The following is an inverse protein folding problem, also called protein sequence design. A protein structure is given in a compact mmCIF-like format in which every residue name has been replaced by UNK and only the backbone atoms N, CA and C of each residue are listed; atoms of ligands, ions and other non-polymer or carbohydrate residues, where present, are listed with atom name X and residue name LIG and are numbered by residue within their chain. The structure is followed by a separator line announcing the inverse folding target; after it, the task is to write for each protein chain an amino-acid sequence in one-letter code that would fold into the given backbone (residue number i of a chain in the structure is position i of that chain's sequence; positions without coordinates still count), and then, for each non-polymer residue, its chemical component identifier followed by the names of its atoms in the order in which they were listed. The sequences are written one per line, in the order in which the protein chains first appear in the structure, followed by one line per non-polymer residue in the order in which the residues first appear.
data_IF_444965241787
#
_entry.id   IF_444965241787
#
_cell.length_a   1.000
_cell.length_b   1.000
_cell.length_c   1.000
_cell.angle_alpha   90.00
_cell.angle_beta   90.00
_cell.angle_gamma   90.00
#
_symmetry.space_group_name_H-M   'P 1'
#
loop_
_entity.id
_entity.type
_entity.pdbx_description
1 polymer ?
#
# COMPACT_ATOMS: atom_id res chain seq x y z
N UNK A 1 -25.42 49.97 33.06
CA UNK A 1 -24.81 48.64 32.77
C UNK A 1 -25.52 47.71 32.22
N UNK A 2 -24.69 47.33 31.27
CA UNK A 2 -26.07 46.26 30.37
C UNK A 2 -25.50 44.85 30.67
N UNK A 3 -26.30 43.98 31.42
CA UNK A 3 -25.95 42.46 31.34
C UNK A 3 -25.32 41.78 30.64
N UNK A 4 -24.78 40.89 30.35
CA UNK A 4 -24.40 40.46 28.71
C UNK A 4 -25.57 38.86 28.87
N UNK A 5 -26.12 38.93 27.77
CA UNK A 5 -26.98 37.91 27.57
C UNK A 5 -26.17 37.08 27.17
N UNK A 6 -26.29 36.01 28.13
CA UNK A 6 -26.10 34.32 28.09
C UNK A 6 -26.83 33.98 26.73
N UNK A 7 -26.24 33.64 25.68
CA UNK A 7 -26.76 33.12 24.14
C UNK A 7 -26.97 31.67 25.12
N UNK A 8 -28.16 31.07 25.38
CA UNK A 8 -27.70 29.45 25.48
C UNK A 8 -27.58 28.85 24.07
N UNK A 9 -26.32 28.65 23.95
CA UNK A 9 -26.09 27.48 22.96
C UNK A 9 -27.08 26.55 22.72
N UNK A 10 -27.45 26.12 21.69
CA UNK A 10 -28.17 25.15 21.83
C UNK A 10 -27.72 23.85 21.44
N UNK A 11 -27.57 22.46 22.56
CA UNK A 11 -26.99 21.66 22.28
C UNK A 11 -27.54 20.74 21.36
N UNK A 12 -25.79 20.42 20.49
CA UNK A 12 -25.35 19.82 19.11
C UNK A 12 -26.34 18.68 18.84
N UNK A 13 -26.84 18.76 17.35
CA UNK A 13 -27.30 17.82 17.20
C UNK A 13 -26.77 16.51 16.59
N UNK A 14 -25.36 16.58 16.54
CA UNK A 14 -24.29 15.44 16.05
C UNK A 14 -23.02 16.39 16.22
N UNK A 15 -22.50 14.97 17.00
CA UNK A 15 -20.68 15.05 17.31
C UNK A 15 -20.29 14.39 16.01
N UNK A 16 -19.09 15.22 15.79
CA UNK A 16 -18.08 14.65 14.78
C UNK A 16 -16.79 14.04 15.91
N UNK A 17 -16.11 13.23 15.61
CA UNK A 17 -14.90 12.12 16.63
C UNK A 17 -13.78 11.74 15.04
N UNK A 18 -13.27 11.97 15.55
CA UNK A 18 -11.74 10.77 14.71
C UNK A 18 -11.50 9.85 15.56
N UNK A 19 -11.36 8.52 14.45
CA UNK A 19 -11.22 7.76 14.64
C UNK A 19 -9.81 6.80 14.04
N UNK A 20 -8.65 6.37 14.94
CA UNK A 20 -7.77 5.20 14.45
C UNK A 20 -8.30 4.10 14.11
N UNK A 21 -7.71 3.78 13.14
CA UNK A 21 -8.05 2.16 12.84
C UNK A 21 -7.42 1.12 13.27
N UNK A 22 -7.75 -0.07 13.58
CA UNK A 22 -6.87 -0.88 14.36
C UNK A 22 -6.46 -1.79 13.59
N UNK A 23 -6.05 -1.60 11.87
CA UNK A 23 -5.43 -2.69 10.83
C UNK A 23 -3.99 -2.00 11.02
N UNK A 24 -3.06 -3.07 10.75
CA UNK A 24 -2.01 -2.52 10.76
C UNK A 24 -1.51 -1.33 9.27
N UNK A 25 -1.00 -0.27 9.75
CA UNK A 25 -0.70 0.90 9.44
C UNK A 25 -1.87 1.74 9.08
N UNK A 26 -2.44 1.54 10.20
CA UNK A 26 -3.30 2.78 10.32
C UNK A 26 -2.52 4.32 11.18
N UNK A 27 -1.64 3.64 11.53
CA UNK A 27 -0.46 4.85 12.38
C UNK A 27 0.64 5.11 11.37
N UNK A 28 1.17 4.79 9.92
CA UNK A 28 2.04 4.99 9.24
C UNK A 28 1.88 5.85 7.71
N UNK A 29 2.55 7.04 7.69
CA UNK A 29 2.56 7.93 6.57
C UNK A 29 3.59 7.32 5.49
N UNK A 30 3.76 7.33 4.79
CA UNK A 30 4.90 7.11 3.87
C UNK A 30 4.73 8.22 2.49
N UNK A 31 5.57 8.84 2.24
CA UNK A 31 5.66 9.68 1.48
C UNK A 31 5.98 9.42 0.10
N UNK A 32 6.10 8.41 -0.31
CA UNK A 32 6.73 8.42 -2.03
C UNK A 32 5.66 7.21 -2.36
N UNK A 33 4.59 6.42 -1.31
CA UNK A 33 4.06 5.69 -1.77
C UNK A 33 2.46 5.68 -1.13
N UNK A 34 1.74 5.39 -1.18
CA UNK A 34 -0.14 5.45 -0.96
C UNK A 34 0.15 4.57 0.50
N UNK A 35 -0.73 5.12 1.15
CA UNK A 35 -0.67 5.20 2.36
C UNK A 35 -1.87 5.92 3.28
N UNK A 36 -2.18 5.31 4.43
CA UNK A 36 -3.49 5.53 5.36
C UNK A 36 -4.87 6.05 4.79
N UNK A 37 -4.91 5.82 3.19
CA UNK A 37 -5.93 5.87 3.13
C UNK A 37 -7.21 5.33 3.12
N UNK A 38 -8.45 5.64 3.93
CA UNK A 38 -9.74 4.91 4.71
C UNK A 38 -9.49 3.98 5.65
N UNK A 39 -8.11 3.92 6.33
CA UNK A 39 -7.69 3.01 7.46
C UNK A 39 -8.46 3.91 8.82
N UNK A 40 -8.41 4.95 8.91
CA UNK A 40 -8.70 6.52 9.77
C UNK A 40 -10.40 6.76 9.19
N UNK A 41 -11.14 7.34 10.08
CA UNK A 41 -12.41 7.29 10.24
C UNK A 41 -12.84 8.28 10.60
N UNK A 42 -13.39 9.76 9.79
CA UNK A 42 -14.39 10.14 10.56
C UNK A 42 -15.78 9.56 11.16
N UNK A 43 -16.11 9.60 12.15
CA UNK A 43 -16.82 8.78 13.26
C UNK A 43 -17.78 10.30 13.03
N UNK A 44 -19.70 9.58 12.51
CA UNK A 44 -20.63 10.46 12.68
C UNK A 44 -21.59 9.75 13.81
N UNK A 45 -21.82 10.89 14.72
CA UNK A 45 -22.79 10.31 16.28
C UNK A 45 -23.68 11.69 15.82
N UNK A 46 -25.35 10.60 15.83
CA UNK A 46 -26.57 11.75 15.89
C UNK A 46 -26.94 11.43 17.66
N UNK A 47 -27.49 12.13 18.36
CA UNK A 47 -28.46 12.40 19.43
C UNK A 47 -29.99 12.15 18.58
N UNK A 48 -30.16 11.91 17.46
CA UNK A 48 -31.55 12.35 16.66
C UNK A 48 -32.02 10.71 15.78
N UNK A 49 -32.48 10.29 16.82
CA UNK A 49 -33.32 8.67 16.37
C UNK A 49 -34.44 8.58 15.64
N UNK A 50 -35.07 9.67 15.21
CA UNK A 50 -36.77 10.07 14.60
C UNK A 50 -36.47 10.66 12.98
N UNK A 51 -35.12 11.13 12.66
CA UNK A 51 -35.15 12.24 11.47
C UNK A 51 -33.51 12.00 10.79
N UNK A 52 -33.51 12.04 9.39
CA UNK A 52 -32.24 12.30 8.57
C UNK A 52 -32.06 13.68 8.92
N UNK A 53 -30.42 13.42 9.30
CA UNK A 53 -30.22 15.24 9.26
C UNK A 53 -28.84 14.82 7.92
N UNK A 54 -28.93 16.18 7.01
CA UNK A 54 -27.55 16.32 6.26
C UNK A 54 -26.64 17.10 6.87
N UNK A 55 -25.30 16.07 6.73
CA UNK A 55 -24.52 16.87 7.38
C UNK A 55 -23.50 17.80 6.14
N UNK A 56 -23.18 19.09 6.25
CA UNK A 56 -22.52 19.52 5.32
C UNK A 56 -21.16 19.89 5.96
N UNK A 57 -19.78 19.51 5.74
CA UNK A 57 -18.54 19.62 5.94
C UNK A 57 -17.51 20.15 5.14
N UNK A 58 -16.46 20.94 5.18
CA UNK A 58 -15.49 21.33 4.49
C UNK A 58 -14.56 20.00 4.36
N UNK A 59 -14.14 19.62 3.18
CA UNK A 59 -13.20 18.71 2.82
C UNK A 59 -14.20 17.44 2.71
N UNK A 60 -15.29 17.15 2.85
CA UNK A 60 -16.38 15.99 2.61
C UNK A 60 -16.14 15.85 1.45
N UNK A 61 -16.00 14.49 0.39
CA UNK A 61 -16.35 14.49 -0.79
C UNK A 61 -18.07 14.05 -0.93
N UNK A 62 -18.09 14.52 -1.95
CA UNK A 62 -20.02 14.20 -2.17
C UNK A 62 -19.98 12.75 -3.37
N UNK A 63 -18.93 11.78 -3.63
CA UNK A 63 -18.39 10.92 -4.29
C UNK A 63 -19.70 9.50 -3.36
N UNK A 64 -19.68 8.69 -4.25
CA UNK A 64 -20.87 7.96 -3.13
C UNK A 64 -19.52 6.64 -2.42
N UNK A 65 -19.01 7.00 -2.30
CA UNK A 65 -17.82 6.44 -1.26
C UNK A 65 -17.53 7.28 0.21
N UNK A 66 -18.10 8.65 0.02
CA UNK A 66 -18.07 9.47 1.24
C UNK A 66 -16.63 9.30 1.62
N UNK A 67 -16.08 10.13 1.43
CA UNK A 67 -14.55 10.26 2.14
C UNK A 67 -14.50 11.77 2.78
N UNK A 68 -13.49 12.07 3.89
CA UNK A 68 -12.80 13.19 4.39
C UNK A 68 -11.64 13.43 3.58
N UNK A 69 -10.91 14.17 3.11
CA UNK A 69 -9.83 14.48 2.36
C UNK A 69 -9.43 15.38 3.23
N UNK A 70 -8.12 15.12 3.62
CA UNK A 70 -7.72 15.62 4.79
C UNK A 70 -6.72 16.96 4.65
N UNK A 71 -6.39 16.85 3.42
CA UNK A 71 -5.70 18.11 3.01
C UNK A 71 -6.46 19.51 2.42
N UNK A 72 -7.40 19.06 2.14
CA UNK A 72 -8.88 20.13 2.08
C UNK A 72 -9.33 20.30 3.27
N UNK A 73 -9.44 19.43 4.69
CA UNK A 73 -10.19 19.84 5.47
C UNK A 73 -9.08 20.48 6.84
N UNK A 74 -7.58 20.59 6.51
CA UNK A 74 -6.83 21.22 6.93
C UNK A 74 -6.61 22.70 6.48
N UNK A 75 -6.83 22.79 5.26
CA UNK A 75 -6.84 24.28 3.92
C UNK A 75 -8.05 24.78 4.83
N UNK A 76 -9.24 23.76 5.21
CA UNK A 76 -10.45 24.79 5.68
C UNK A 76 -10.24 25.19 7.21
N UNK A 77 -9.24 24.92 7.94
CA UNK A 77 -9.39 25.13 9.51
C UNK A 77 -10.03 23.96 9.88
N UNK A 78 -11.47 23.25 9.57
CA UNK A 78 -11.55 21.74 10.26
C UNK A 78 -10.66 20.76 11.12
N UNK A 79 -9.75 20.86 10.56
CA UNK A 79 -8.89 19.92 10.88
C UNK A 79 -7.11 20.92 11.65
N UNK A 80 -6.36 20.09 12.33
CA UNK A 80 -4.95 20.82 12.79
C UNK A 80 -4.49 19.69 12.76
N UNK A 81 -3.23 19.63 12.37
CA UNK A 81 -2.28 18.86 11.94
C UNK A 81 -0.49 19.13 13.17
N UNK A 82 -0.44 18.64 14.16
CA UNK A 82 0.78 18.98 14.76
C UNK A 82 1.87 17.92 15.12
N UNK A 83 3.12 17.94 15.39
CA UNK A 83 4.01 17.40 15.49
C UNK A 83 3.98 16.90 16.80
N UNK A 84 4.13 15.17 17.48
CA UNK A 84 3.77 14.55 18.35
C UNK A 84 5.03 15.30 19.63
N UNK A 85 6.21 15.19 19.17
CA UNK A 85 7.14 15.47 20.06
C UNK A 85 7.46 17.13 20.71
N UNK A 86 6.89 17.84 19.95
CA UNK A 86 7.01 19.53 19.72
C UNK A 86 5.61 20.35 20.28
N UNK A 87 4.61 19.51 19.84
CA UNK A 87 3.21 19.94 19.32
C UNK A 87 3.33 21.49 19.00
N UNK A 88 4.26 21.45 17.76
CA UNK A 88 4.18 22.26 17.07
C UNK A 88 3.28 22.33 16.12
N UNK A 89 2.27 23.43 15.54
CA UNK A 89 1.39 23.14 14.88
C UNK A 89 1.84 22.87 13.12
N UNK A 90 1.51 22.27 12.01
CA UNK A 90 2.09 22.27 11.01
C UNK A 90 1.22 23.37 10.08
N UNK A 91 1.88 24.11 9.63
CA UNK A 91 0.77 25.46 8.68
C UNK A 91 0.64 25.04 7.76
N UNK A 92 -0.89 24.88 7.16
CA UNK A 92 -0.98 24.37 5.92
C UNK A 92 -1.94 26.06 5.09
N UNK A 93 -1.78 26.63 4.10
CA UNK A 93 -2.16 27.99 3.51
C UNK A 93 -3.87 27.72 3.54
N UNK A 94 -4.58 28.73 4.07
CA UNK A 94 -6.05 28.80 3.99
C UNK A 94 -6.32 29.73 3.04
N UNK A 95 -5.68 29.93 1.87
CA UNK A 95 -6.14 30.85 0.52
C UNK A 95 -7.36 30.35 -0.24
N UNK A 96 -7.58 29.25 -0.54
CA UNK A 96 -8.56 28.58 -1.41
C UNK A 96 -10.16 27.86 -0.56
N UNK A 97 -10.70 28.49 -1.39
CA UNK A 97 -12.42 27.95 -0.35
C UNK A 97 -12.43 27.07 -0.82
N UNK A 98 -12.35 25.91 0.61
CA UNK A 98 -12.71 24.31 0.04
C UNK A 98 -14.54 24.46 0.04
N UNK A 99 -14.70 24.08 -0.69
CA UNK A 99 -16.51 23.52 -0.87
C UNK A 99 -16.63 22.27 0.65
N UNK A 100 -17.94 22.46 0.82
CA UNK A 100 -17.96 21.34 1.62
C UNK A 100 -19.24 20.53 0.93
N UNK A 101 -18.80 19.26 1.21
CA UNK A 101 -19.65 18.21 0.85
C UNK A 101 -20.64 17.69 1.63
N UNK A 102 -21.80 16.96 1.09
CA UNK A 102 -22.64 17.09 1.92
C UNK A 102 -22.80 15.32 2.39
N UNK A 103 -23.41 14.94 3.16
CA UNK A 103 -23.55 13.44 3.54
C UNK A 103 -25.08 13.01 4.14
N UNK A 104 -25.77 12.66 3.59
CA UNK A 104 -27.34 11.90 4.42
C UNK A 104 -26.93 11.23 5.54
N UNK A 105 -26.96 11.42 6.72
CA UNK A 105 -27.21 10.16 7.77
C UNK A 105 -28.30 10.10 7.93
N UNK A 106 -29.01 8.86 7.95
CA UNK A 106 -30.23 8.23 8.66
C UNK A 106 -30.15 8.18 9.67
N UNK A 107 -31.78 8.49 10.65
CA UNK A 107 -31.35 8.20 11.84
C UNK A 107 -31.60 6.96 12.55
N UNK A 108 -30.67 6.13 13.52
CA UNK A 108 -30.65 4.73 13.33
C UNK A 108 -31.21 4.47 15.22
N UNK A 109 -31.95 3.70 15.56
CA UNK A 109 -32.40 3.69 17.00
C UNK A 109 -31.59 3.86 18.28
N UNK A 110 -30.51 3.47 17.97
CA UNK A 110 -29.33 3.34 18.95
C UNK A 110 -28.04 4.54 19.11
N UNK A 111 -28.62 5.29 19.71
CA UNK A 111 -27.11 7.01 19.92
C UNK A 111 -25.89 6.19 20.07
N UNK A 112 -25.71 4.76 20.88
CA UNK A 112 -24.63 4.46 21.48
C UNK A 112 -23.23 3.79 20.36
N UNK A 113 -23.74 4.29 18.98
CA UNK A 113 -22.51 3.59 17.78
C UNK A 113 -22.70 4.71 17.00
N UNK A 114 -21.59 4.97 16.27
CA UNK A 114 -21.73 5.68 15.10
C UNK A 114 -22.47 5.42 14.03
N UNK A 115 -23.27 6.49 13.67
CA UNK A 115 -24.70 6.30 13.01
C UNK A 115 -23.83 6.67 12.01
N UNK A 116 -22.79 7.05 11.14
CA UNK A 116 -22.37 6.85 10.18
C UNK A 116 -20.64 7.05 10.09
N UNK A 117 -19.90 6.81 9.27
CA UNK A 117 -18.48 7.28 9.32
C UNK A 117 -18.14 7.33 7.50
N UNK A 118 -17.27 8.64 7.27
CA UNK A 118 -16.49 8.63 6.46
C UNK A 118 -15.08 8.64 6.71
N UNK A 119 -14.66 7.65 5.97
CA UNK A 119 -12.96 7.23 6.16
C UNK A 119 -12.10 8.42 5.37
N UNK A 120 -10.97 8.51 6.29
CA UNK A 120 -10.19 9.35 6.13
C UNK A 120 -8.92 9.56 4.42
N UNK A 121 -8.98 10.21 3.76
CA UNK A 121 -7.93 9.97 2.20
C UNK A 121 -7.35 11.00 2.49
N UNK A 122 -6.08 10.67 2.26
CA UNK A 122 -4.65 11.28 2.26
C UNK A 122 -4.16 11.00 0.98
N UNK A 123 -3.81 11.57 0.04
CA UNK A 123 -3.05 11.46 -1.39
C UNK A 123 -1.45 11.50 -0.55
N UNK A 124 -0.76 10.68 0.40
CA UNK A 124 0.33 10.64 0.13
C UNK A 124 1.54 10.92 -0.38
N UNK A 125 1.07 10.76 -1.57
CA UNK A 125 2.47 11.11 -2.74
C UNK A 125 2.25 12.44 -2.91
N UNK A 126 1.22 13.33 -2.76
CA UNK A 126 1.55 14.52 -3.36
C UNK A 126 2.29 15.34 -2.32
N UNK A 127 2.83 16.24 -3.10
CA UNK A 127 4.35 17.16 -2.83
C UNK A 127 4.20 17.83 -1.42
N UNK A 128 3.15 18.28 -1.45
CA UNK A 128 2.72 19.11 0.21
C UNK A 128 3.08 18.13 1.57
N UNK A 129 2.81 17.12 1.95
CA UNK A 129 3.57 16.12 2.36
C UNK A 129 4.83 16.40 2.64
N UNK A 130 5.47 15.85 1.54
CA UNK A 130 7.03 16.25 1.73
C UNK A 130 7.78 17.44 2.31
N UNK A 131 7.29 18.96 1.80
CA UNK A 131 7.66 19.69 2.05
C UNK A 131 7.18 19.74 3.47
N UNK A 132 6.13 19.44 4.25
CA UNK A 132 5.47 20.41 5.22
C UNK A 132 5.96 18.63 6.76
N UNK A 133 5.80 17.69 6.26
CA UNK A 133 6.50 16.27 7.15
C UNK A 133 7.79 16.05 7.17
N UNK A 134 8.14 15.16 8.22
CA UNK A 134 9.63 15.26 8.41
C UNK A 134 9.60 13.87 8.59
N UNK A 135 10.50 12.92 8.05
CA UNK A 135 10.20 11.42 7.86
C UNK A 135 11.02 10.98 9.03
N UNK A 136 10.67 9.96 9.94
CA UNK A 136 11.13 9.47 11.24
C UNK A 136 10.16 10.15 12.62
N UNK A 137 9.51 11.57 12.24
CA UNK A 137 9.02 12.06 13.14
C UNK A 137 7.30 11.42 13.44
N UNK A 138 6.53 11.55 14.53
CA UNK A 138 4.76 11.47 14.57
C UNK A 138 4.76 12.79 14.95
N UNK A 139 3.30 12.93 13.87
CA UNK A 139 1.90 13.21 14.00
C UNK A 139 0.67 13.02 14.72
N UNK A 140 0.21 13.83 15.08
CA UNK A 140 -1.33 14.05 15.54
C UNK A 140 -2.08 15.00 14.74
N UNK A 141 -3.12 14.29 14.28
CA UNK A 141 -4.37 15.01 13.53
C UNK A 141 -5.49 15.20 14.38
N UNK A 142 -5.95 15.94 14.30
CA UNK A 142 -7.21 16.70 15.67
C UNK A 142 -8.30 17.62 14.75
N UNK A 143 -9.08 18.34 15.36
CA UNK A 143 -9.75 19.10 15.27
C UNK A 143 -9.10 20.10 15.49
N UNK A 144 -9.45 21.23 14.61
CA UNK A 144 -8.49 22.74 15.30
C UNK A 144 -9.57 23.62 16.28
N UNK A 145 -9.07 23.77 17.19
CA UNK A 145 -9.37 24.45 18.82
C UNK A 145 -9.98 25.76 18.08
N UNK A 146 -9.80 26.60 17.38
CA UNK A 146 -10.97 27.55 16.13
C UNK A 146 -11.61 27.16 15.69
N UNK A 147 -11.90 25.89 14.63
CA UNK A 147 -13.09 25.46 13.84
C UNK A 147 -14.31 26.20 14.47
N UNK A 148 -14.23 27.37 13.35
CA UNK A 148 -15.76 27.83 13.16
C UNK A 148 -17.16 26.99 12.79
N UNK A 149 -18.47 27.51 13.46
CA UNK A 149 -19.74 26.78 12.68
C UNK A 149 -19.61 26.85 11.24
N UNK A 150 -19.16 27.37 10.71
CA UNK A 150 -18.69 27.53 9.02
C UNK A 150 -18.44 26.21 8.70
N UNK A 151 -17.05 25.42 9.10
CA UNK A 151 -16.26 24.32 8.66
C UNK A 151 -17.65 23.02 8.81
N UNK A 152 -18.35 22.81 9.75
CA UNK A 152 -19.32 21.97 9.48
C UNK A 152 -20.72 22.13 9.80
N UNK A 153 -21.43 21.95 9.78
CA UNK A 153 -23.29 21.85 10.10
C UNK A 153 -23.81 20.84 9.85
N UNK A 154 -25.18 21.01 10.29
CA UNK A 154 -26.20 19.96 9.57
C UNK A 154 -27.48 20.97 9.72
N UNK A 155 -27.89 19.80 8.84
CA UNK A 155 -29.64 20.49 8.96
C UNK A 155 -30.98 19.17 8.89
N UNK A 156 -31.79 19.43 9.21
CA UNK A 156 -32.93 17.87 9.06
C UNK A 156 -33.17 18.09 7.66
N UNK A 157 -32.81 17.06 7.13
CA UNK A 157 -34.22 16.92 5.36
C UNK A 157 -35.69 16.99 5.84
N UNK A 158 -35.81 17.38 4.64
CA UNK A 158 -37.44 17.70 4.21
C UNK A 158 -37.88 16.51 3.27
N UNK A 159 -38.82 16.01 3.99
CA UNK A 159 -39.77 14.79 3.00
C UNK A 159 -41.03 15.77 2.69
N UNK A 160 -41.07 15.85 1.48
CA UNK A 160 -41.76 16.33 0.23
C UNK A 160 -43.48 15.68 0.79
N UNK A 161 -43.28 14.56 1.54
CA UNK A 161 -44.48 13.53 1.45
C UNK A 161 -45.20 13.91 2.55
N UNK A 162 -45.13 13.95 3.30
CA UNK A 162 -45.49 14.63 4.86
C UNK A 162 -46.54 15.37 4.76
N UNK A 163 -47.73 15.37 4.14
CA UNK A 163 -48.93 16.18 3.79
C UNK A 163 -49.88 16.42 5.82
N UNK A 164 -48.90 16.43 7.06
CA UNK A 164 -49.34 16.71 8.25
C UNK A 164 -48.78 18.45 8.64
N UNK A 165 -49.82 19.18 8.55
CA UNK A 165 -49.97 20.46 9.48
C UNK A 165 -48.99 21.16 10.21
N UNK A 166 -48.64 21.93 10.11
CA UNK A 166 -48.66 23.33 10.67
C UNK A 166 -46.95 23.21 11.51
N UNK A 167 -46.27 22.42 11.97
CA UNK A 167 -45.19 22.69 12.93
C UNK A 167 -43.05 22.26 11.92
N UNK A 168 -43.47 22.10 11.19
CA UNK A 168 -42.58 21.32 10.05
C UNK A 168 -41.90 22.07 9.13
N UNK A 169 -42.15 23.60 8.92
CA UNK A 169 -41.58 24.31 7.89
C UNK A 169 -40.48 25.21 8.81
N UNK A 170 -40.81 25.80 10.02
CA UNK A 170 -39.48 26.20 10.47
C UNK A 170 -38.22 26.01 11.20
N UNK A 171 -38.18 24.19 10.90
CA UNK A 171 -37.37 23.49 11.14
C UNK A 171 -36.33 22.71 10.13
N UNK A 172 -37.20 22.77 8.57
CA UNK A 172 -36.35 23.04 7.26
C UNK A 172 -35.28 24.19 6.68
N UNK A 173 -34.43 23.83 6.69
CA UNK A 173 -33.43 24.32 6.09
C UNK A 173 -32.56 25.73 7.19
N UNK A 174 -32.70 25.29 8.96
CA UNK A 174 -32.38 25.73 9.91
C UNK A 174 -30.88 25.12 9.69
N UNK A 175 -29.64 25.65 9.91
CA UNK A 175 -28.62 25.38 10.40
C UNK A 175 -28.47 24.86 11.95
N UNK A 176 -28.42 23.53 12.15
CA UNK A 176 -27.96 23.55 13.43
C UNK A 176 -26.51 22.71 13.75
N UNK A 177 -26.01 23.42 14.94
CA UNK A 177 -24.65 23.21 15.54
C UNK A 177 -24.58 21.59 15.36
N UNK A 178 -22.86 21.50 15.10
CA UNK A 178 -21.95 20.09 14.82
C UNK A 178 -21.15 20.30 15.84
N UNK A 179 -21.19 19.04 17.18
CA UNK A 179 -20.29 19.07 18.09
C UNK A 179 -18.63 18.61 17.43
N UNK A 180 -17.81 19.06 17.68
CA UNK A 180 -16.25 18.24 16.92
C UNK A 180 -15.70 17.48 18.59
N UNK A 181 -15.59 16.37 19.08
CA UNK A 181 -14.63 15.75 19.97
C UNK A 181 -13.41 16.32 19.74
N UNK A 182 -13.23 17.33 20.42
CA UNK A 182 -11.34 17.52 20.30
C UNK A 182 -10.34 16.92 21.33
N UNK A 183 -10.71 15.79 22.01
CA UNK A 183 -10.41 14.85 22.64
C UNK A 183 -9.90 13.50 21.50
N UNK A 184 -10.32 13.54 20.13
CA UNK A 184 -10.44 12.68 19.75
C UNK A 184 -9.59 13.04 18.30
N UNK A 185 -8.22 11.61 18.10
CA UNK A 185 -7.51 12.12 17.45
C UNK A 185 -6.77 11.16 16.51
N UNK A 186 -6.14 11.28 15.27
CA UNK A 186 -5.47 10.10 14.77
C UNK A 186 -4.12 9.97 14.77
N UNK A 187 -3.44 9.17 15.11
CA UNK A 187 -1.88 9.56 15.52
C UNK A 187 -1.23 8.56 14.32
N UNK A 188 -0.20 9.05 13.92
CA UNK A 188 0.98 8.79 12.63
C UNK A 188 2.25 8.79 12.42
N UNK A 189 3.03 7.99 12.55
CA UNK A 189 4.87 8.36 12.13
C UNK A 189 4.84 8.40 10.83
N UNK A 190 5.51 9.09 10.14
CA UNK A 190 5.83 9.39 8.53
C UNK A 190 7.30 8.46 8.45
N UNK A 191 7.37 7.99 7.55
CA UNK A 191 8.40 7.22 7.34
C UNK A 191 8.36 7.78 5.17
N UNK A 192 9.88 7.51 5.03
CA UNK A 192 10.06 7.84 3.75
C UNK A 192 11.25 6.91 2.88
N UNK A 193 10.14 5.35 2.80
CA UNK A 193 10.68 4.16 2.40
C UNK A 193 10.73 4.76 0.62
N UNK A 194 11.48 4.51 0.03
CA UNK A 194 11.92 5.18 -1.10
C UNK A 194 10.86 4.11 -2.40
N UNK A 195 10.15 4.22 -3.68
CA UNK A 195 9.43 3.61 -4.28
C UNK A 195 9.90 2.72 -4.53
N UNK A 196 9.55 1.35 -4.99
CA UNK A 196 10.57 -0.10 -5.53
C UNK A 196 10.99 0.26 -6.58
N UNK A 197 11.81 0.00 -7.92
CA UNK A 197 12.11 0.07 -9.01
C UNK A 197 11.51 -1.05 -9.68
N UNK A 198 10.92 -1.26 -10.71
CA UNK A 198 10.55 -2.51 -11.95
C UNK A 198 11.61 -2.55 -12.33
N UNK A 199 11.51 -3.84 -12.49
CA UNK A 199 12.10 -5.18 -13.15
C UNK A 199 11.41 -5.51 -14.54
N UNK A 200 11.88 -5.09 -15.95
CA UNK A 200 11.68 -5.75 -16.81
C UNK A 200 11.98 -7.20 -17.16
N UNK A 201 11.52 -8.25 -17.41
CA UNK A 201 12.25 -8.97 -17.97
C UNK A 201 11.40 -10.18 -19.20
N UNK A 202 13.00 -10.44 -20.29
CA UNK A 202 12.44 -10.94 -21.40
C UNK A 202 13.11 -12.47 -20.67
N UNK A 203 11.94 -13.47 -20.84
CA UNK A 203 12.10 -14.82 -20.28
C UNK A 203 12.05 -16.16 -21.43
N UNK A 204 12.86 -16.74 -21.30
CA UNK A 204 13.30 -17.53 -22.42
C UNK A 204 13.87 -18.84 -21.60
N UNK A 205 14.17 -19.81 -22.93
CA UNK A 205 14.20 -21.30 -22.72
C UNK A 205 15.34 -21.15 -23.72
N UNK A 206 16.54 -22.42 -22.84
CA UNK A 206 17.95 -22.61 -24.07
C UNK A 206 18.32 -24.02 -23.72
N UNK A 207 18.27 -24.60 -25.00
CA UNK A 207 17.96 -24.88 -26.01
C UNK A 207 16.49 -24.58 -26.25
N UNK A 208 15.88 -24.20 -27.63
CA UNK A 208 14.38 -24.43 -27.76
C UNK A 208 13.88 -25.61 -27.34
N UNK A 209 14.22 -26.68 -27.46
CA UNK A 209 13.90 -28.31 -27.49
C UNK A 209 14.55 -28.47 -26.61
N UNK A 210 13.76 -29.35 -25.09
CA UNK A 210 14.39 -30.17 -24.26
C UNK A 210 14.22 -31.65 -24.63
N UNK A 211 15.70 -32.15 -24.41
CA UNK A 211 16.13 -32.99 -24.16
C UNK A 211 16.04 -34.32 -22.88
N UNK A 212 14.95 -35.41 -23.32
CA UNK A 212 14.57 -35.95 -22.07
C UNK A 212 15.78 -36.73 -21.31
N UNK A 213 16.87 -36.80 -22.20
CA UNK A 213 18.10 -37.01 -21.86
C UNK A 213 18.75 -36.72 -20.62
N UNK A 214 18.56 -35.29 -20.84
CA UNK A 214 18.89 -33.76 -20.24
C UNK A 214 20.36 -33.35 -21.34
N UNK A 215 20.74 -33.76 -21.98
CA UNK A 215 21.66 -33.92 -23.09
C UNK A 215 21.12 -32.91 -24.39
N UNK A 216 21.35 -32.45 -24.79
CA UNK A 216 22.05 -30.37 -24.42
C UNK A 216 21.57 -30.36 -22.74
N UNK A 217 22.21 -29.73 -21.73
CA UNK A 217 21.14 -29.24 -20.50
C UNK A 217 19.96 -27.87 -21.19
N UNK A 218 18.98 -28.60 -20.80
CA UNK A 218 17.65 -26.93 -20.90
C UNK A 218 17.39 -26.38 -19.92
N UNK A 219 17.92 -24.84 -20.25
CA UNK A 219 17.70 -23.83 -18.92
C UNK A 219 16.40 -22.84 -19.14
N UNK A 220 15.77 -22.52 -18.26
CA UNK A 220 14.94 -21.41 -18.50
C UNK A 220 15.95 -20.19 -18.11
N UNK A 221 16.10 -19.42 -18.74
CA UNK A 221 16.52 -18.13 -19.02
C UNK A 221 15.51 -16.75 -18.52
N UNK A 222 16.03 -15.39 -17.60
CA UNK A 222 15.67 -14.93 -17.23
C UNK A 222 16.52 -12.97 -17.30
N UNK A 223 16.11 -12.37 -18.46
CA UNK A 223 17.41 -11.30 -18.73
C UNK A 223 16.48 -10.16 -18.10
N UNK A 224 16.18 -9.61 -16.51
CA UNK A 224 16.13 -8.66 -15.94
C UNK A 224 16.40 -7.42 -16.11
N UNK A 225 15.77 -6.82 -16.74
CA UNK A 225 16.97 -5.03 -16.95
C UNK A 225 15.82 -3.86 -16.06
N UNK A 226 16.98 -2.98 -15.01
CA UNK A 226 16.10 -2.16 -14.71
C UNK A 226 15.71 -0.93 -15.14
N UNK A 227 14.39 -0.65 -15.09
CA UNK A 227 13.27 0.07 -15.26
C UNK A 227 13.78 1.39 -14.78
N UNK A 228 14.92 2.40 -14.99
CA UNK A 228 14.74 4.02 -14.20
C UNK A 228 13.67 4.49 -14.43
N UNK A 229 12.87 5.06 -13.30
CA UNK A 229 11.77 5.87 -13.59
C UNK A 229 12.29 7.23 -14.58
N UNK A 230 10.93 7.75 -15.40
CA UNK A 230 11.83 8.74 -15.89
C UNK A 230 12.20 9.84 -15.87
N UNK A 231 11.63 10.50 -14.64
CA UNK A 231 12.16 11.27 -13.92
C UNK A 231 13.54 11.62 -13.39
N UNK A 232 13.97 10.43 -13.53
CA UNK A 232 15.18 10.10 -12.74
C UNK A 232 16.61 10.43 -13.78
N UNK A 233 16.17 9.09 -15.22
CA UNK A 233 17.25 9.36 -16.55
C UNK A 233 18.50 8.49 -16.42
N UNK A 234 19.02 9.34 -16.12
CA UNK A 234 20.59 8.57 -16.09
C UNK A 234 21.36 8.63 -15.01
N UNK A 235 20.74 9.27 -14.13
CA UNK A 235 21.02 10.16 -12.71
C UNK A 235 20.85 8.98 -11.96
N UNK A 236 19.44 7.96 -11.82
CA UNK A 236 19.18 6.87 -10.85
C UNK A 236 20.06 6.04 -10.55
N UNK A 237 20.03 6.34 -9.19
CA UNK A 237 21.33 4.97 -8.58
C UNK A 237 21.40 3.73 -8.80
N UNK A 238 21.98 2.93 -9.30
CA UNK A 238 21.92 1.70 -8.75
C UNK A 238 21.10 0.62 -8.17
N UNK A 239 20.35 -0.34 -8.31
CA UNK A 239 19.94 -0.93 -6.90
C UNK A 239 20.51 -2.30 -6.75
N UNK A 240 20.36 -2.64 -5.62
CA UNK A 240 21.17 -4.01 -5.15
C UNK A 240 19.87 -4.45 -4.36
N UNK A 241 19.83 -5.93 -4.50
CA UNK A 241 18.47 -6.64 -4.52
C UNK A 241 19.29 -8.21 -3.34
N UNK A 242 18.29 -8.63 -3.14
CA UNK A 242 18.80 -10.01 -2.49
C UNK A 242 17.75 -11.18 -3.34
N UNK A 243 19.24 -12.11 -3.64
CA UNK A 243 18.29 -13.49 -3.85
C UNK A 243 18.13 -14.68 -3.46
N UNK A 244 18.36 -14.35 -2.03
CA UNK A 244 18.15 -15.99 -1.43
C UNK A 244 16.34 -15.39 -1.13
N UNK A 245 16.21 -16.48 -0.82
CA UNK A 245 14.77 -17.29 -0.76
C UNK A 245 14.11 -16.48 -1.43
N UNK A 246 13.99 -16.15 -2.87
CA UNK A 246 13.76 -15.91 -4.29
C UNK A 246 13.43 -16.89 -5.13
N UNK A 247 12.18 -16.57 -6.08
CA UNK A 247 12.49 -17.52 -7.40
C UNK A 247 13.93 -17.43 -8.31
N UNK A 248 14.45 -16.52 -7.86
CA UNK A 248 15.76 -15.73 -8.93
C UNK A 248 17.16 -16.41 -7.97
N UNK A 249 16.55 -17.07 -7.11
CA UNK A 249 17.86 -17.75 -5.91
C UNK A 249 18.58 -18.83 -6.68
N UNK A 250 20.65 -19.16 -6.28
CA UNK A 250 20.59 -20.21 -6.46
C UNK A 250 19.89 -21.96 -5.72
N UNK A 251 19.54 -22.73 -6.47
CA UNK A 251 19.33 -23.61 -5.72
C UNK A 251 20.36 -24.57 -4.65
N UNK A 252 19.83 -24.05 -3.78
CA UNK A 252 20.89 -24.54 -3.05
C UNK A 252 21.15 -26.33 -2.67
N UNK A 253 21.79 -26.99 -2.74
CA UNK A 253 21.97 -28.32 -2.26
C UNK A 253 21.03 -28.58 -0.93
N UNK A 254 20.86 -27.66 -0.67
CA UNK A 254 20.26 -27.77 1.04
C UNK A 254 19.01 -26.53 1.20
N UNK A 255 17.63 -26.43 0.37
CA UNK A 255 16.59 -26.17 0.62
C UNK A 255 16.53 -24.48 0.57
N UNK A 256 17.17 -23.75 -0.19
CA UNK A 256 17.53 -22.34 -0.12
C UNK A 256 17.19 -21.83 -1.16
N UNK A 257 16.77 -21.67 -2.62
CA UNK A 257 15.98 -21.29 -3.61
C UNK A 257 14.60 -21.66 -3.94
N UNK A 258 14.63 -22.16 -5.03
CA UNK A 258 13.51 -22.78 -5.38
C UNK A 258 13.06 -23.89 -5.11
N UNK A 259 11.72 -23.90 -4.37
CA UNK A 259 11.55 -25.15 -3.74
C UNK A 259 10.80 -26.49 -4.74
N UNK A 260 10.64 -25.88 -5.82
CA UNK A 260 10.15 -26.05 -6.83
C UNK A 260 10.04 -25.34 -8.19
N UNK A 261 10.07 -25.81 -9.58
CA UNK A 261 10.53 -25.01 -10.80
C UNK A 261 8.77 -24.19 -11.33
N UNK A 262 7.75 -24.13 -10.69
CA UNK A 262 6.55 -23.87 -10.84
C UNK A 262 6.92 -22.41 -10.02
N UNK A 263 7.74 -21.85 -8.90
CA UNK A 263 7.91 -21.07 -8.70
C UNK A 263 8.78 -20.28 -9.03
N UNK A 264 9.49 -20.34 -10.31
CA UNK A 264 10.31 -19.93 -11.14
C UNK A 264 9.13 -19.77 -11.91
N UNK A 265 8.56 -20.47 -12.61
CA UNK A 265 7.99 -21.07 -14.24
C UNK A 265 6.05 -21.48 -13.82
N UNK A 266 5.87 -20.37 -15.19
CA UNK A 266 3.82 -21.12 -15.30
C UNK A 266 4.70 -22.05 -16.92
N UNK A 267 4.23 -23.19 -16.38
CA UNK A 267 4.21 -24.15 -17.79
C UNK A 267 3.10 -25.18 -17.78
N UNK A 268 2.12 -25.19 -19.10
CA UNK A 268 1.35 -25.63 -19.46
C UNK A 268 1.93 -26.46 -20.63
N UNK A 269 1.02 -27.72 -21.28
CA UNK A 269 0.77 -28.19 -22.32
C UNK A 269 0.43 -27.46 -23.54
N UNK A 270 0.75 -27.22 -24.00
CA UNK A 270 0.05 -26.28 -25.02
C UNK A 270 -1.09 -26.90 -25.92
N UNK A 271 -1.59 -28.61 -25.95
CA UNK A 271 -2.95 -28.99 -26.49
C UNK A 271 -4.00 -28.99 -25.55
N UNK A 272 -3.36 -29.86 -24.69
CA UNK A 272 -4.07 -30.17 -22.83
C UNK A 272 -4.51 -29.43 -22.46
N UNK A 273 -3.45 -28.42 -21.92
CA UNK A 273 -3.41 -27.15 -20.98
C UNK A 273 -3.64 -27.32 -19.48
N UNK A 274 -2.28 -29.01 -19.48
CA UNK A 274 -2.31 -29.25 -18.02
C UNK A 274 -0.97 -28.73 -17.72
N UNK A 275 -0.78 -28.75 -16.16
CA UNK A 275 0.26 -28.37 -15.72
C UNK A 275 1.14 -29.72 -15.25
N UNK A 276 2.77 -29.72 -15.65
CA UNK A 276 3.66 -30.68 -15.40
C UNK A 276 3.71 -30.61 -13.47
N UNK A 277 3.79 -31.92 -13.07
CA UNK A 277 3.80 -31.99 -12.13
C UNK A 277 5.36 -31.96 -11.25
N UNK A 278 5.46 -30.34 -11.41
CA UNK A 278 7.01 -30.21 -10.65
C UNK A 278 7.38 -30.73 -9.75
N UNK A 279 8.44 -31.81 -9.54
CA UNK A 279 9.07 -32.08 -7.94
C UNK A 279 9.00 -31.40 -7.11
N UNK A 280 8.34 -31.46 -5.53
CA UNK A 280 8.85 -30.24 -4.54
C UNK A 280 9.81 -31.14 -3.86
N UNK A 281 10.78 -30.08 -3.57
CA UNK A 281 12.10 -30.19 -2.77
C UNK A 281 12.07 -29.64 -1.49
N UNK A 282 11.08 -30.59 -0.24
CA UNK A 282 10.88 -29.33 1.08
C UNK A 282 11.56 -30.54 2.12
N UNK A 283 12.82 -29.16 2.84
CA UNK A 283 13.71 -29.80 3.99
C UNK A 283 13.36 -29.14 5.30
N UNK A 284 12.65 -30.36 5.69
CA UNK A 284 12.33 -29.83 7.82
C UNK A 284 13.84 -29.57 8.46
N UNK A 285 13.69 -28.56 8.88
CA UNK A 285 14.86 -28.76 9.83
C UNK A 285 14.65 -28.36 11.05
N UNK A 286 15.23 -28.82 12.11
CA UNK A 286 15.56 -28.61 13.51
C UNK A 286 15.64 -27.30 14.13
N UNK A 287 16.41 -26.47 13.67
CA UNK A 287 16.02 -24.80 13.51
C UNK A 287 15.94 -23.82 12.45
N UNK A 288 16.60 -22.54 12.40
CA UNK A 288 16.39 -21.71 11.20
C UNK A 288 17.81 -22.18 10.76
N UNK A 289 18.02 -22.78 9.57
CA UNK A 289 19.62 -23.23 8.76
C UNK A 289 19.95 -21.90 8.61
N UNK A 290 19.10 -20.52 7.99
CA UNK A 290 19.90 -19.29 7.68
C UNK A 290 20.19 -18.40 8.62
N UNK A 291 21.56 -18.26 8.80
CA UNK A 291 22.41 -17.25 9.04
C UNK A 291 21.46 -15.71 9.54
N UNK A 292 21.72 -15.21 10.44
CA UNK A 292 21.18 -13.75 10.69
C UNK A 292 20.89 -12.65 10.04
N UNK A 293 21.96 -12.81 8.56
CA UNK A 293 21.91 -12.13 7.53
C UNK A 293 22.69 -12.85 6.73
N UNK A 294 21.97 -12.68 4.94
CA UNK A 294 22.30 -13.36 3.85
C UNK A 294 24.02 -13.25 3.67
N UNK A 295 24.71 -14.17 2.93
CA UNK A 295 25.89 -14.47 2.37
C UNK A 295 26.12 -12.78 1.09
N UNK A 296 27.18 -12.10 1.17
CA UNK A 296 26.98 -11.26 0.37
C UNK A 296 27.08 -11.37 -1.05
N UNK A 297 27.21 -12.95 -1.50
CA UNK A 297 26.83 -13.57 -3.06
C UNK A 297 25.45 -13.67 -3.43
N UNK A 298 24.53 -13.20 -2.19
CA UNK A 298 23.34 -13.59 -2.64
C UNK A 298 22.72 -11.85 -3.14
N UNK A 299 23.80 -11.10 -3.21
CA UNK A 299 23.13 -9.77 -3.34
C UNK A 299 23.80 -9.48 -4.94
N UNK A 300 23.09 -8.90 -5.60
CA UNK A 300 22.75 -8.53 -7.10
C UNK A 300 22.73 -6.71 -7.18
N UNK A 301 23.62 -6.54 -7.97
CA UNK A 301 24.00 -5.07 -8.21
C UNK A 301 23.29 -4.97 -9.65
N UNK A 302 22.59 -4.02 -9.58
CA UNK A 302 21.74 -3.86 -11.13
C UNK A 302 21.79 -1.70 -11.43
N UNK A 303 22.51 -1.50 -12.29
CA UNK A 303 22.81 -0.07 -12.85
C UNK A 303 21.46 0.03 -13.31
N UNK A 304 20.75 1.56 -13.62
CA UNK A 304 19.86 1.66 -14.64
C UNK A 304 20.03 1.27 -16.12
N UNK A 305 19.32 0.71 -16.60
CA UNK A 305 19.21 0.24 -17.50
C UNK A 305 20.11 -1.04 -18.37
N UNK A 306 20.85 -1.60 -17.39
CA UNK A 306 21.65 -2.71 -17.65
C UNK A 306 20.82 -4.08 -17.16
N UNK A 307 21.70 -4.88 -17.62
CA UNK A 307 20.64 -6.55 -17.60
C UNK A 307 21.45 -7.37 -16.72
N UNK A 308 20.62 -8.07 -15.57
CA UNK A 308 20.73 -8.94 -15.44
C UNK A 308 20.61 -10.51 -15.64
N UNK A 309 21.33 -11.35 -15.72
CA UNK A 309 21.11 -13.25 -16.72
C UNK A 309 21.14 -13.51 -15.13
N UNK A 310 19.63 -14.22 -15.07
CA UNK A 310 19.60 -15.71 -14.42
C UNK A 310 19.07 -16.50 -15.24
N UNK A 311 19.86 -17.77 -15.01
CA UNK A 311 19.88 -18.98 -15.80
C UNK A 311 19.47 -20.24 -14.82
N UNK A 312 18.21 -20.62 -14.78
CA UNK A 312 18.28 -22.09 -14.18
C UNK A 312 18.15 -23.29 -15.13
N UNK A 313 18.91 -24.18 -14.84
CA UNK A 313 19.29 -25.26 -15.81
C UNK A 313 18.14 -26.60 -14.46
N UNK A 314 17.51 -27.12 -15.92
CA UNK A 314 16.25 -27.95 -15.32
C UNK A 314 16.99 -29.62 -15.73
N UNK A 315 17.03 -30.08 -14.08
CA UNK A 315 18.03 -31.02 -13.77
C UNK A 315 17.59 -32.17 -14.85
N UNK A 316 18.49 -33.24 -14.27
CA UNK A 316 18.07 -34.55 -15.14
C UNK A 316 16.76 -35.55 -15.08
N UNK A 317 16.75 -36.96 -15.27
CA UNK A 317 15.92 -37.66 -14.70
C UNK A 317 15.74 -37.33 -13.65
N UNK A 318 14.57 -37.27 -12.37
CA UNK A 318 14.64 -36.82 -11.51
C UNK A 318 14.50 -35.43 -10.99
N UNK A 319 14.55 -34.84 -11.45
CA UNK A 319 14.94 -33.26 -11.39
C UNK A 319 14.56 -32.57 -12.14
N UNK A 320 13.21 -32.97 -12.39
CA UNK A 320 12.20 -32.00 -13.74
C UNK A 320 12.20 -32.57 -14.29
N UNK A 321 12.49 -33.07 -15.92
CA UNK A 321 12.47 -33.63 -16.79
C UNK A 321 11.22 -34.76 -17.25
N UNK A 322 11.45 -35.48 -16.36
CA UNK A 322 10.61 -36.58 -16.34
C UNK A 322 9.10 -36.52 -15.96
N UNK A 323 9.25 -35.15 -15.56
CA UNK A 323 7.90 -34.79 -15.67
C UNK A 323 6.98 -34.19 -17.26
N UNK A 324 7.92 -34.12 -18.11
CA UNK A 324 7.65 -33.58 -19.18
C UNK A 324 7.40 -34.90 -20.22
N UNK A 325 6.38 -34.40 -21.08
CA UNK A 325 5.51 -35.65 -22.03
C UNK A 325 6.34 -35.66 -23.43
N UNK A 326 7.06 -36.89 -24.02
CA UNK A 326 7.78 -37.17 -25.15
C UNK A 326 6.77 -36.60 -26.71
N UNK A 327 7.28 -35.25 -27.05
CA UNK A 327 6.46 -35.35 -28.18
C UNK A 327 5.53 -34.17 -27.91
N UNK A 328 5.39 -34.12 -27.20
CA UNK A 328 4.26 -32.42 -26.51
C UNK A 328 5.25 -31.44 -26.81
N UNK A 329 4.44 -29.66 -26.87
CA UNK A 329 4.71 -28.89 -26.77
C UNK A 329 4.68 -27.74 -25.55
N UNK A 330 5.01 -27.81 -25.16
CA UNK A 330 4.70 -26.58 -23.77
C UNK A 330 4.87 -25.17 -24.10
N UNK A 331 4.21 -24.19 -23.03
CA UNK A 331 3.90 -23.05 -23.30
C UNK A 331 4.39 -22.65 -21.96
N UNK A 332 5.13 -21.70 -22.10
CA UNK A 332 6.35 -21.24 -20.58
C UNK A 332 6.10 -19.48 -20.34
N UNK A 333 6.09 -19.56 -19.26
CA UNK A 333 5.75 -17.89 -18.69
C UNK A 333 6.48 -18.04 -17.39
N UNK A 334 6.59 -16.58 -16.72
CA UNK A 334 7.35 -16.51 -15.28
C UNK A 334 6.20 -16.66 -14.35
N UNK A 335 5.89 -17.67 -13.54
CA UNK A 335 5.12 -17.65 -12.37
C UNK A 335 4.51 -16.08 -11.66
N UNK A 336 3.50 -16.24 -11.01
CA UNK A 336 3.19 -15.61 -10.01
C UNK A 336 4.26 -14.91 -9.07
N UNK A 337 4.62 -15.95 -8.23
CA UNK A 337 6.08 -15.96 -7.52
C UNK A 337 6.94 -15.13 -7.99
N UNK A 338 7.77 -15.60 -9.37
CA UNK A 338 8.66 -15.13 -9.90
C UNK A 338 8.45 -13.55 -9.99
N UNK A 339 7.02 -13.00 -10.53
CA UNK A 339 6.56 -11.77 -10.76
C UNK A 339 5.94 -11.05 -9.38
N UNK A 340 6.68 -11.48 -8.23
CA UNK A 340 6.52 -10.86 -7.11
C UNK A 340 7.78 -10.13 -6.66
N UNK A 341 8.71 -10.88 -7.35
CA UNK A 341 10.20 -10.72 -7.15
C UNK A 341 10.71 -10.48 -5.97
N UNK A 342 11.49 -9.16 -6.18
CA UNK A 342 12.46 -8.66 -4.98
C UNK A 342 11.88 -8.32 -3.44
N UNK A 343 12.20 -8.94 -2.31
CA UNK A 343 11.42 -8.11 -1.24
C UNK A 343 12.70 -7.48 -0.35
N UNK A 344 13.73 -7.60 -0.55
CA UNK A 344 14.93 -7.01 0.32
C UNK A 344 15.75 -6.75 -1.24
N UNK A 345 15.88 -5.41 -0.90
CA UNK A 345 16.24 -3.97 -1.87
C UNK A 345 16.62 -2.78 -1.36
N UNK A 346 17.69 -2.39 -1.93
CA UNK A 346 17.69 -0.69 -1.32
C UNK A 346 18.72 -0.32 -2.84
N UNK A 347 18.34 1.13 -2.85
CA UNK A 347 19.55 1.85 -3.80
C UNK A 347 20.75 1.97 -3.32
N UNK A 348 21.74 2.40 -4.36
CA UNK A 348 22.97 2.10 -3.75
C UNK A 348 24.12 0.38 -4.15
N UNK A 349 25.16 1.18 -4.23
CA UNK A 349 26.26 0.42 -4.67
C UNK A 349 26.19 -1.04 -3.69
N UNK A 350 26.56 -2.32 -3.96
CA UNK A 350 27.03 -3.80 -3.33
C UNK A 350 27.98 -3.45 -2.48
N UNK A 351 28.89 -3.20 -2.84
CA UNK A 351 29.94 -2.78 -2.51
C UNK A 351 29.87 -2.17 -0.85
N UNK A 352 29.10 -1.02 -1.09
CA UNK A 352 28.84 0.56 -0.11
C UNK A 352 27.63 -0.48 0.81
N UNK A 353 26.60 -0.74 0.89
CA UNK A 353 25.37 -1.17 1.45
C UNK A 353 25.86 -2.46 1.83
N UNK A 354 26.85 -3.01 1.69
CA UNK A 354 27.20 -4.70 2.56
C UNK A 354 28.43 -4.41 3.25
N UNK A 355 28.60 -3.49 3.11
CA UNK A 355 30.23 -3.26 4.35
C UNK A 355 30.00 -3.56 5.37
N UNK A 356 30.71 -3.76 6.29
CA UNK A 356 30.26 -3.54 7.99
C UNK A 356 30.12 -4.96 8.62
N UNK A 357 29.81 -5.07 9.70
CA UNK A 357 29.57 -6.39 10.65
C UNK A 357 28.14 -6.79 10.71
N UNK A 358 27.97 -8.22 10.70
CA UNK A 358 26.59 -8.60 10.30
C UNK A 358 25.47 -7.68 10.99
N UNK A 359 25.79 -7.10 12.18
CA UNK A 359 24.72 -6.13 13.34
C UNK A 359 24.86 -5.11 12.19
N UNK A 360 25.40 -4.71 11.50
CA UNK A 360 25.69 -3.34 11.06
C UNK A 360 24.91 -3.49 9.70
N UNK A 361 25.10 -4.53 9.12
CA UNK A 361 24.43 -4.91 7.92
C UNK A 361 23.00 -4.95 8.37
N UNK A 362 21.96 -6.17 9.27
CA UNK A 362 20.88 -6.25 9.77
C UNK A 362 20.46 -4.77 9.93
N UNK A 363 21.14 -3.72 10.58
CA UNK A 363 20.19 -2.39 11.36
C UNK A 363 20.03 -1.56 9.88
N UNK A 364 21.09 -1.78 8.71
CA UNK A 364 21.22 -1.13 7.75
C UNK A 364 20.20 -1.67 6.52
N UNK A 365 19.72 -2.95 6.65
CA UNK A 365 18.51 -3.15 5.94
C UNK A 365 17.55 -3.61 6.45
N UNK A 366 17.43 -3.01 7.55
CA UNK A 366 16.02 -3.29 8.26
C UNK A 366 15.03 -2.68 7.51
N UNK A 367 13.75 -3.14 7.09
CA UNK A 367 12.72 -2.57 6.91
C UNK A 367 12.01 -1.83 7.33
N UNK A 368 11.33 -0.87 7.35
CA UNK A 368 10.32 0.17 8.01
C UNK A 368 9.02 -1.00 8.22
N UNK A 369 8.17 -0.13 9.37
CA UNK A 369 7.42 -0.75 10.39
C UNK A 369 6.22 -1.71 9.20
N UNK A 370 6.16 -1.32 8.02
CA UNK A 370 5.24 -2.04 7.05
C UNK A 370 5.98 -2.94 5.94
N UNK A 371 6.97 -3.18 6.84
CA UNK A 371 7.73 -3.87 4.82
C UNK A 371 8.69 -3.23 4.30
N UNK A 372 9.48 -3.04 3.67
CA UNK A 372 9.84 -2.69 2.31
C UNK A 372 8.85 -3.39 1.34
N UNK A 373 8.13 -2.39 0.07
CA UNK A 373 7.75 -3.33 -1.17
C UNK A 373 8.45 -4.06 -1.78
N UNK A 374 7.95 -5.27 -2.20
CA UNK A 374 8.68 -5.77 -3.44
C UNK A 374 8.92 -4.80 -5.12
N UNK A 375 10.80 -5.43 -5.17
CA UNK A 375 11.05 -4.56 -6.41
C UNK A 375 9.73 -5.71 -7.88
N UNK A 376 8.50 -5.48 -8.06
CA UNK A 376 7.80 -6.45 -9.27
C UNK A 376 8.84 -6.61 -10.19
N UNK A 377 8.97 -7.87 -10.70
CA UNK A 377 9.19 -8.27 -12.14
C UNK A 377 8.08 -8.19 -13.46
N UNK A 378 8.63 -7.80 -13.99
CA UNK A 378 7.09 -7.63 -15.71
C UNK A 378 7.89 -8.31 -16.83
N UNK A 379 7.19 -9.30 -16.84
CA UNK A 379 7.03 -10.00 -18.19
C UNK A 379 7.07 -9.52 -19.36
N UNK A 380 7.98 -8.90 -19.95
CA UNK A 380 7.82 -8.03 -21.68
C UNK A 380 7.43 -8.54 -22.60
N UNK A 381 7.64 -9.67 -22.62
CA UNK A 381 7.69 -10.87 -23.90
C UNK A 381 6.15 -11.79 -23.74
N UNK A 382 5.90 -12.16 -24.99
CA UNK A 382 4.73 -13.51 -25.02
C UNK A 382 5.49 -14.92 -24.26
N UNK A 383 4.39 -15.01 -24.12
CA UNK A 383 4.98 -17.01 -23.10
C UNK A 383 6.06 -17.63 -24.43
N UNK A 384 6.91 -18.31 -23.96
CA UNK A 384 7.86 -18.87 -24.79
C UNK A 384 6.79 -19.89 -25.08
N UNK A 385 7.35 -20.77 -26.25
CA UNK A 385 6.90 -21.86 -26.71
C UNK A 385 8.69 -23.04 -26.63
N UNK A 386 8.17 -24.38 -26.07
CA UNK A 386 9.40 -25.44 -26.43
C UNK A 386 9.25 -26.70 -26.92
N UNK A 387 9.77 -27.82 -27.78
CA UNK A 387 9.12 -29.14 -27.85
C UNK A 387 9.52 -29.79 -26.94
N UNK A 388 9.41 -31.08 -26.34
CA UNK A 388 10.51 -31.76 -25.60
C UNK A 388 10.55 -33.03 -26.54
N UNK A 389 12.11 -33.81 -26.62
CA UNK A 389 12.20 -34.85 -27.66
C UNK A 389 12.72 -35.89 -26.42
N UNK A 390 12.91 -37.07 -26.92
CA UNK A 390 13.62 -37.77 -26.21
C UNK A 390 15.27 -37.97 -25.70
#
# INVERSE_FOLDING_TARGET
MSTPTTTTRKPPTLTLSLRQGVSAGADILQLHQPSLSALNNLEITTFSSTRPILLSCRGLTSTERRRLDVLAALRAGLLELSEESTNTVVDFPRDEPVPAGQHLVPPKPSPRSAQAAAGLVLDSTAPVWREKLRAGAAYVLRFAADADDDKAWCEYVVNDDDDDDDANDEAAGRVLPVALDRDSAVRFAVYDDPTPPVFECIFGVEPGVAHLSGEPPFKFVAELTYKAPPAAGAEAPPVTFCTERTPFGAMLPVGGGLSSVEQLVYCVDEETGEEPEWPWAFQCFDSDPWGEFPDDDQFVEIAPGATWRFEYTLGGPNEGLETLEKGSRYRVELSKGAKSGFRRWMFGKREELLKGTVEEKVQRWKPGPRGRPSIPVEQVNEPVLFDVVD
#
